data_IF_072014542912
#
_entry.id   IF_072014542912
#
_cell.length_a   1.000
_cell.length_b   1.000
_cell.length_c   1.000
_cell.angle_alpha   90.00
_cell.angle_beta   90.00
_cell.angle_gamma   90.00
#
_symmetry.space_group_name_H-M   'P 1'
#
loop_
_entity.id
_entity.type
_entity.pdbx_description
1 polymer ?
2 non-polymer ?
3 non-polymer ?
4 non-polymer ?
5 non-polymer ?
6 water ?
#
# COMPACT_ATOMS: atom_id res chain seq x y z
N UNK A 7 -24.03 -7.31 3.20
CA UNK A 7 -22.88 -7.83 4.00
C UNK A 7 -22.26 -6.75 4.89
N UNK A 8 -22.38 -6.90 6.23
CA UNK A 8 -21.90 -5.87 7.17
C UNK A 8 -20.36 -5.84 7.37
N UNK A 9 -19.85 -4.70 7.83
CA UNK A 9 -18.45 -4.57 8.22
C UNK A 9 -18.25 -5.33 9.55
N UNK A 10 -17.23 -6.19 9.60
CA UNK A 10 -16.88 -6.92 10.85
C UNK A 10 -15.49 -6.47 11.34
N UNK A 11 -15.31 -6.45 12.66
CA UNK A 11 -14.06 -6.07 13.29
C UNK A 11 -13.25 -7.33 13.68
N UNK A 12 -11.95 -7.34 13.37
CA UNK A 12 -11.04 -8.47 13.66
C UNK A 12 -9.71 -7.98 14.23
N UNK A 13 -9.06 -8.81 15.04
CA UNK A 13 -7.65 -8.56 15.46
C UNK A 13 -6.79 -9.75 15.07
N UNK A 14 -5.67 -9.51 14.42
CA UNK A 14 -4.78 -10.56 13.93
C UNK A 14 -3.38 -10.43 14.55
N UNK A 15 -2.89 -11.51 15.15
CA UNK A 15 -1.53 -11.50 15.71
C UNK A 15 -0.50 -11.76 14.61
N UNK A 16 0.52 -10.90 14.54
CA UNK A 16 1.59 -10.98 13.55
C UNK A 16 2.92 -11.02 14.28
N UNK A 17 3.79 -11.97 13.93
CA UNK A 17 5.11 -12.07 14.55
C UNK A 17 5.16 -12.92 15.81
N UNK A 18 6.39 -13.12 16.31
CA UNK A 18 6.66 -13.98 17.50
C UNK A 18 7.40 -13.22 18.59
N UNK A 19 7.22 -13.66 19.84
CA UNK A 19 7.97 -13.12 20.98
C UNK A 19 7.82 -11.62 21.12
N UNK A 20 8.94 -10.94 21.31
CA UNK A 20 8.91 -9.48 21.53
C UNK A 20 8.63 -8.71 20.25
N UNK A 21 8.64 -9.37 19.11
CA UNK A 21 8.18 -8.78 17.85
C UNK A 21 6.69 -8.93 17.57
N UNK A 22 5.95 -9.67 18.39
CA UNK A 22 4.52 -9.89 18.15
C UNK A 22 3.76 -8.55 18.24
N UNK A 23 2.80 -8.35 17.36
CA UNK A 23 1.90 -7.20 17.44
C UNK A 23 0.52 -7.57 16.92
N UNK A 24 -0.50 -6.93 17.50
CA UNK A 24 -1.89 -7.16 17.07
C UNK A 24 -2.31 -6.10 16.03
N UNK A 25 -2.81 -6.57 14.89
CA UNK A 25 -3.25 -5.74 13.78
C UNK A 25 -4.78 -5.67 13.73
N UNK A 26 -5.33 -4.45 13.75
CA UNK A 26 -6.76 -4.20 13.68
C UNK A 26 -7.20 -4.20 12.19
N UNK A 27 -8.33 -4.87 11.91
CA UNK A 27 -8.88 -4.97 10.55
C UNK A 27 -10.40 -4.86 10.54
N UNK A 28 -10.90 -4.30 9.45
CA UNK A 28 -12.33 -4.12 9.16
C UNK A 28 -12.60 -4.84 7.83
N UNK A 29 -13.52 -5.80 7.84
CA UNK A 29 -13.74 -6.70 6.69
C UNK A 29 -15.22 -6.84 6.33
N UNK A 30 -15.49 -6.83 5.03
CA UNK A 30 -16.81 -7.04 4.47
C UNK A 30 -16.70 -8.27 3.56
N UNK A 31 -17.48 -9.31 3.84
CA UNK A 31 -17.49 -10.51 2.98
C UNK A 31 -18.10 -10.21 1.59
N UNK A 32 -17.59 -10.86 0.53
CA UNK A 32 -18.31 -10.81 -0.75
C UNK A 32 -19.68 -11.47 -0.68
N UNK A 33 -20.63 -11.01 -1.52
CA UNK A 33 -21.98 -11.57 -1.51
C UNK A 33 -21.97 -13.03 -1.96
N UNK A 34 -20.99 -13.40 -2.79
CA UNK A 34 -20.76 -14.80 -3.16
C UNK A 34 -19.25 -15.05 -3.13
N UNK A 35 -18.84 -16.22 -2.65
CA UNK A 35 -17.39 -16.50 -2.40
C UNK A 35 -16.49 -16.40 -3.64
N UNK A 36 -17.08 -16.60 -4.82
CA UNK A 36 -16.35 -16.56 -6.09
C UNK A 36 -15.93 -15.15 -6.50
N UNK A 37 -16.59 -14.13 -5.93
CA UNK A 37 -16.30 -12.75 -6.28
C UNK A 37 -14.98 -12.29 -5.63
N UNK A 38 -14.27 -11.35 -6.26
CA UNK A 38 -13.04 -10.87 -5.67
C UNK A 38 -13.25 -10.06 -4.38
N UNK A 39 -12.15 -9.90 -3.67
CA UNK A 39 -12.03 -9.01 -2.51
C UNK A 39 -11.00 -7.90 -2.79
N UNK A 40 -11.42 -6.66 -2.61
CA UNK A 40 -10.53 -5.51 -2.70
C UNK A 40 -9.81 -5.27 -1.36
N UNK A 41 -8.49 -5.21 -1.42
CA UNK A 41 -7.68 -4.94 -0.21
C UNK A 41 -6.96 -3.61 -0.33
N UNK A 42 -7.27 -2.77 0.63
CA UNK A 42 -6.63 -1.46 0.76
C UNK A 42 -5.24 -1.59 1.38
N UNK A 43 -4.24 -0.95 0.77
CA UNK A 43 -2.91 -0.81 1.36
C UNK A 43 -2.59 0.69 1.39
N UNK A 44 -2.59 1.28 2.59
CA UNK A 44 -2.47 2.74 2.71
C UNK A 44 -1.07 3.33 2.71
N UNK A 45 -1.02 4.67 2.74
CA UNK A 45 0.26 5.41 2.80
C UNK A 45 0.93 5.46 4.19
N UNK A 46 2.16 5.97 4.20
CA UNK A 46 2.95 6.17 5.41
C UNK A 46 2.14 7.10 6.31
N UNK A 47 1.98 6.79 7.57
CA UNK A 47 1.19 7.66 8.46
C UNK A 47 -0.32 7.77 8.16
N UNK A 48 -0.88 6.93 7.30
CA UNK A 48 -2.33 6.97 7.05
C UNK A 48 -3.09 6.11 8.09
N UNK A 49 -4.41 6.19 8.03
CA UNK A 49 -5.19 5.18 8.74
C UNK A 49 -6.39 4.75 7.92
N UNK A 50 -6.95 3.62 8.35
CA UNK A 50 -7.95 2.94 7.51
C UNK A 50 -9.32 3.61 7.44
N UNK A 51 -9.53 4.70 8.20
CA UNK A 51 -10.74 5.50 8.14
C UNK A 51 -10.63 6.71 7.14
N UNK A 52 -9.51 6.81 6.44
CA UNK A 52 -9.29 7.85 5.42
C UNK A 52 -10.28 7.83 4.25
N UNK A 53 -10.42 8.97 3.58
CA UNK A 53 -11.40 9.12 2.48
C UNK A 53 -11.30 8.07 1.39
N UNK A 54 -10.09 7.87 0.88
CA UNK A 54 -9.90 6.91 -0.25
C UNK A 54 -10.24 5.46 0.17
N UNK A 55 -9.82 5.09 1.37
CA UNK A 55 -10.12 3.76 1.94
C UNK A 55 -11.62 3.53 2.07
N UNK A 56 -12.34 4.53 2.61
CA UNK A 56 -13.78 4.43 2.78
C UNK A 56 -14.50 4.33 1.43
N UNK A 57 -13.98 5.04 0.42
CA UNK A 57 -14.55 5.00 -0.94
C UNK A 57 -14.38 3.62 -1.57
N UNK A 58 -13.22 3.02 -1.39
CA UNK A 58 -12.95 1.63 -1.88
C UNK A 58 -13.98 0.69 -1.25
N UNK A 59 -14.12 0.72 0.07
CA UNK A 59 -15.14 -0.08 0.76
C UNK A 59 -16.57 0.15 0.25
N UNK A 60 -16.96 1.42 0.03
CA UNK A 60 -18.29 1.77 -0.45
C UNK A 60 -18.54 1.20 -1.86
N UNK A 61 -17.57 1.33 -2.75
CA UNK A 61 -17.67 0.76 -4.10
C UNK A 61 -17.85 -0.78 -4.03
N UNK A 62 -17.00 -1.43 -3.25
CA UNK A 62 -17.11 -2.88 -3.02
C UNK A 62 -18.49 -3.30 -2.54
N UNK A 63 -19.01 -2.63 -1.50
CA UNK A 63 -20.36 -2.86 -1.01
C UNK A 63 -21.43 -2.75 -2.10
N UNK A 64 -21.30 -1.76 -2.97
CA UNK A 64 -22.32 -1.53 -4.00
C UNK A 64 -22.31 -2.62 -5.09
N UNK A 65 -21.15 -3.26 -5.32
CA UNK A 65 -21.03 -4.30 -6.34
C UNK A 65 -21.15 -5.73 -5.75
N UNK A 66 -21.31 -5.85 -4.44
CA UNK A 66 -21.42 -7.15 -3.76
C UNK A 66 -20.08 -7.90 -3.67
N UNK A 67 -18.98 -7.18 -3.70
CA UNK A 67 -17.67 -7.80 -3.61
C UNK A 67 -17.03 -7.54 -2.24
N UNK A 68 -15.98 -8.28 -1.94
CA UNK A 68 -15.34 -8.20 -0.65
C UNK A 68 -14.50 -6.93 -0.48
N UNK A 69 -14.28 -6.56 0.78
CA UNK A 69 -13.37 -5.46 1.10
C UNK A 69 -12.61 -5.73 2.40
N UNK A 70 -11.29 -5.53 2.39
CA UNK A 70 -10.43 -5.63 3.58
C UNK A 70 -9.66 -4.31 3.77
N UNK A 71 -9.75 -3.74 4.98
CA UNK A 71 -8.84 -2.67 5.39
C UNK A 71 -8.18 -3.07 6.69
N UNK A 72 -6.95 -2.58 6.92
CA UNK A 72 -6.25 -2.81 8.19
C UNK A 72 -5.29 -1.64 8.48
N UNK A 73 -4.92 -1.47 9.75
CA UNK A 73 -3.95 -0.44 10.17
C UNK A 73 -2.58 -1.08 10.34
N UNK A 74 -1.58 -0.48 9.70
CA UNK A 74 -0.17 -0.89 9.93
C UNK A 74 0.20 -0.76 11.41
N UNK A 75 1.13 -1.60 11.88
CA UNK A 75 1.65 -1.41 13.23
C UNK A 75 2.14 0.05 13.38
N UNK A 76 1.93 0.62 14.57
CA UNK A 76 2.30 2.00 14.86
C UNK A 76 1.30 3.06 14.39
N UNK A 77 0.23 2.61 13.73
CA UNK A 77 -0.78 3.49 13.12
C UNK A 77 -2.18 3.15 13.65
N UNK A 78 -3.05 4.15 13.71
CA UNK A 78 -4.44 3.95 14.00
C UNK A 78 -4.77 3.02 15.17
N UNK A 79 -5.59 1.99 14.91
CA UNK A 79 -6.14 1.14 15.96
C UNK A 79 -5.23 -0.06 16.28
N UNK A 80 -4.15 -0.22 15.52
CA UNK A 80 -3.20 -1.35 15.74
C UNK A 80 -2.19 -1.12 16.87
N UNK A 81 -1.55 -2.21 17.31
CA UNK A 81 -0.48 -2.16 18.29
C UNK A 81 0.89 -1.85 17.66
N UNK A 82 1.91 -1.84 18.51
CA UNK A 82 3.30 -1.65 18.09
C UNK A 82 3.70 -0.18 17.99
N UNK A 83 5.00 0.11 18.18
CA UNK A 83 5.55 1.49 18.10
C UNK A 83 5.78 1.92 16.66
N UNK A 84 5.41 3.16 16.32
CA UNK A 84 5.72 3.70 15.02
C UNK A 84 7.23 3.60 14.67
N UNK A 85 8.11 3.91 15.61
CA UNK A 85 9.55 3.91 15.32
C UNK A 85 10.14 2.50 15.06
N UNK A 86 9.39 1.44 15.37
CA UNK A 86 9.80 0.06 15.04
C UNK A 86 9.34 -0.37 13.64
N UNK A 87 8.52 0.44 12.98
CA UNK A 87 8.06 0.16 11.65
C UNK A 87 9.11 0.15 10.54
N UNK A 88 8.98 -0.80 9.61
CA UNK A 88 9.84 -0.90 8.44
C UNK A 88 8.97 -1.45 7.30
N UNK A 89 9.41 -1.27 6.06
CA UNK A 89 8.77 -1.90 4.92
C UNK A 89 8.63 -3.42 5.15
N UNK A 90 9.69 -4.10 5.61
CA UNK A 90 9.59 -5.54 5.87
C UNK A 90 8.48 -5.90 6.87
N UNK A 91 8.39 -5.18 7.99
CA UNK A 91 7.36 -5.47 9.01
C UNK A 91 5.94 -5.18 8.52
N UNK A 92 5.77 -4.08 7.77
CA UNK A 92 4.46 -3.68 7.27
C UNK A 92 3.99 -4.61 6.14
N UNK A 93 4.94 -5.10 5.35
CA UNK A 93 4.65 -6.14 4.36
C UNK A 93 4.22 -7.44 5.05
N UNK A 94 4.95 -7.84 6.09
CA UNK A 94 4.64 -9.04 6.84
C UNK A 94 3.20 -8.99 7.37
N UNK A 95 2.78 -7.81 7.80
CA UNK A 95 1.41 -7.61 8.30
C UNK A 95 0.35 -7.75 7.17
N UNK A 96 0.61 -7.12 6.03
CA UNK A 96 -0.27 -7.22 4.88
C UNK A 96 -0.46 -8.69 4.48
N UNK A 97 0.64 -9.45 4.40
CA UNK A 97 0.55 -10.85 4.02
C UNK A 97 -0.21 -11.67 5.09
N UNK A 98 0.02 -11.39 6.38
CA UNK A 98 -0.68 -12.07 7.46
C UNK A 98 -2.20 -11.81 7.41
N UNK A 99 -2.59 -10.60 7.07
CA UNK A 99 -4.01 -10.25 7.00
C UNK A 99 -4.64 -11.02 5.82
N UNK A 100 -3.96 -11.02 4.68
CA UNK A 100 -4.45 -11.79 3.53
C UNK A 100 -4.56 -13.29 3.84
N UNK A 101 -3.55 -13.87 4.51
CA UNK A 101 -3.57 -15.29 4.86
C UNK A 101 -4.60 -15.65 5.94
N UNK A 102 -5.03 -14.66 6.72
CA UNK A 102 -6.05 -14.90 7.75
C UNK A 102 -7.43 -15.10 7.08
N UNK A 103 -7.75 -14.27 6.09
CA UNK A 103 -9.06 -14.26 5.43
C UNK A 103 -9.13 -15.11 4.17
N UNK A 104 -7.99 -15.30 3.50
CA UNK A 104 -7.86 -16.20 2.32
C UNK A 104 -8.90 -16.01 1.23
N UNK A 105 -9.07 -14.79 0.73
CA UNK A 105 -10.01 -14.59 -0.36
C UNK A 105 -9.54 -15.38 -1.60
N UNK A 106 -10.50 -15.89 -2.38
CA UNK A 106 -10.16 -16.65 -3.60
C UNK A 106 -9.43 -15.78 -4.63
N UNK A 107 -9.88 -14.54 -4.80
CA UNK A 107 -9.31 -13.60 -5.76
C UNK A 107 -9.17 -12.26 -5.02
N UNK A 108 -8.07 -11.58 -5.21
CA UNK A 108 -7.80 -10.28 -4.60
C UNK A 108 -7.46 -9.22 -5.64
N UNK A 109 -7.98 -8.00 -5.41
CA UNK A 109 -7.58 -6.82 -6.16
C UNK A 109 -6.84 -5.92 -5.17
N UNK A 110 -5.58 -5.63 -5.44
CA UNK A 110 -4.77 -4.83 -4.49
C UNK A 110 -4.93 -3.37 -4.86
N UNK A 111 -5.28 -2.54 -3.88
CA UNK A 111 -5.44 -1.13 -4.13
C UNK A 111 -4.47 -0.41 -3.20
N UNK A 112 -3.35 0.07 -3.76
CA UNK A 112 -2.19 0.57 -2.98
C UNK A 112 -1.94 2.03 -3.23
N UNK A 113 -1.91 2.81 -2.14
CA UNK A 113 -1.71 4.26 -2.18
C UNK A 113 -0.34 4.62 -1.58
N UNK A 114 0.48 5.31 -2.38
CA UNK A 114 1.78 5.82 -1.98
C UNK A 114 2.72 4.71 -1.46
N UNK A 115 3.12 4.71 -0.19
CA UNK A 115 3.91 3.56 0.35
C UNK A 115 3.16 2.24 0.13
N UNK A 116 1.83 2.26 0.18
CA UNK A 116 1.03 1.06 0.00
C UNK A 116 1.19 0.44 -1.39
N UNK A 117 1.54 1.26 -2.38
CA UNK A 117 1.90 0.79 -3.73
C UNK A 117 3.19 0.00 -3.77
N UNK A 118 4.16 0.41 -2.95
CA UNK A 118 5.43 -0.37 -2.78
C UNK A 118 5.09 -1.71 -2.14
N UNK A 119 4.30 -1.66 -1.08
CA UNK A 119 3.97 -2.90 -0.37
C UNK A 119 3.14 -3.83 -1.28
N UNK A 120 2.25 -3.28 -2.09
CA UNK A 120 1.48 -4.09 -3.07
C UNK A 120 2.38 -4.84 -4.04
N UNK A 121 3.41 -4.15 -4.56
CA UNK A 121 4.38 -4.77 -5.51
C UNK A 121 5.20 -5.88 -4.82
N UNK A 122 5.66 -5.64 -3.59
CA UNK A 122 6.34 -6.71 -2.80
C UNK A 122 5.39 -7.88 -2.51
N UNK A 123 4.13 -7.59 -2.20
CA UNK A 123 3.15 -8.64 -1.83
C UNK A 123 2.94 -9.59 -2.98
N UNK A 124 2.80 -9.06 -4.20
CA UNK A 124 2.63 -9.97 -5.36
C UNK A 124 3.85 -10.86 -5.58
N UNK A 125 5.05 -10.32 -5.35
CA UNK A 125 6.29 -11.11 -5.39
C UNK A 125 6.31 -12.22 -4.36
N UNK A 126 5.86 -11.93 -3.14
CA UNK A 126 5.83 -12.93 -2.05
C UNK A 126 4.81 -14.04 -2.38
N UNK A 127 3.64 -13.66 -2.88
CA UNK A 127 2.63 -14.68 -3.27
C UNK A 127 3.12 -15.55 -4.42
N UNK A 128 3.70 -14.93 -5.45
CA UNK A 128 4.24 -15.72 -6.60
C UNK A 128 5.39 -16.66 -6.17
N UNK A 129 6.14 -16.31 -5.13
CA UNK A 129 7.22 -17.21 -4.63
C UNK A 129 6.71 -18.45 -3.90
N UNK A 130 5.43 -18.48 -3.52
CA UNK A 130 4.89 -19.61 -2.74
C UNK A 130 4.35 -20.73 -3.60
N UNK A 131 4.41 -21.94 -3.05
CA UNK A 131 3.84 -23.14 -3.65
C UNK A 131 2.33 -23.19 -3.41
N UNK A 132 1.93 -23.10 -2.14
CA UNK A 132 0.52 -23.13 -1.74
C UNK A 132 -0.04 -21.71 -1.71
N UNK A 133 -0.74 -21.31 -2.78
CA UNK A 133 -1.42 -20.02 -2.78
C UNK A 133 -2.91 -20.13 -3.04
N UNK A 134 -3.69 -20.04 -1.94
CA UNK A 134 -5.15 -20.01 -2.12
C UNK A 134 -5.65 -18.67 -2.72
N UNK A 135 -4.81 -17.62 -2.70
CA UNK A 135 -5.19 -16.32 -3.23
C UNK A 135 -4.47 -15.91 -4.52
N UNK A 136 -5.25 -15.77 -5.60
CA UNK A 136 -4.75 -15.24 -6.86
C UNK A 136 -5.00 -13.72 -6.87
N UNK A 137 -4.01 -12.94 -7.26
CA UNK A 137 -4.18 -11.47 -7.45
C UNK A 137 -4.65 -11.24 -8.89
N UNK A 138 -5.87 -10.74 -9.05
CA UNK A 138 -6.47 -10.57 -10.37
C UNK A 138 -6.28 -9.18 -10.98
N UNK A 139 -5.82 -8.22 -10.17
CA UNK A 139 -5.52 -6.87 -10.66
C UNK A 139 -4.96 -5.98 -9.55
N UNK A 140 -4.39 -4.85 -9.95
CA UNK A 140 -3.78 -3.91 -9.00
C UNK A 140 -4.06 -2.49 -9.48
N UNK A 141 -4.53 -1.64 -8.54
CA UNK A 141 -4.79 -0.22 -8.82
C UNK A 141 -3.83 0.52 -7.86
N UNK A 142 -2.93 1.32 -8.41
CA UNK A 142 -1.87 2.00 -7.62
C UNK A 142 -2.08 3.52 -7.73
N UNK A 143 -2.16 4.22 -6.58
CA UNK A 143 -2.48 5.64 -6.51
C UNK A 143 -1.22 6.35 -6.00
N UNK A 144 -0.60 7.20 -6.83
CA UNK A 144 0.66 7.88 -6.51
C UNK A 144 1.66 6.94 -5.84
N UNK A 145 1.92 5.77 -6.48
CA UNK A 145 2.72 4.78 -5.79
C UNK A 145 4.16 5.23 -5.54
N UNK A 146 4.74 4.76 -4.41
CA UNK A 146 6.07 5.21 -3.97
C UNK A 146 7.05 4.06 -3.78
N UNK A 147 7.20 3.20 -4.81
CA UNK A 147 8.25 2.15 -4.70
C UNK A 147 9.62 2.75 -4.49
N UNK A 148 10.44 2.08 -3.66
CA UNK A 148 11.85 2.42 -3.46
C UNK A 148 12.02 3.89 -3.04
N UNK A 149 11.06 4.42 -2.29
CA UNK A 149 11.13 5.84 -1.93
C UNK A 149 12.37 6.18 -1.10
N UNK A 150 12.81 5.25 -0.25
CA UNK A 150 13.96 5.53 0.64
C UNK A 150 15.24 5.75 -0.18
N UNK A 151 15.50 4.90 -1.17
CA UNK A 151 16.71 5.01 -1.95
C UNK A 151 16.59 6.02 -3.11
N UNK A 152 15.41 6.16 -3.66
CA UNK A 152 15.23 6.92 -4.92
C UNK A 152 14.73 8.35 -4.71
N UNK A 153 13.92 8.59 -3.68
CA UNK A 153 13.35 9.93 -3.42
C UNK A 153 13.97 10.61 -2.19
N UNK A 154 14.34 9.87 -1.15
CA UNK A 154 14.96 10.48 0.04
C UNK A 154 16.49 10.60 -0.03
N UNK A 155 17.20 9.48 -0.20
CA UNK A 155 18.66 9.48 -0.23
C UNK A 155 19.33 10.59 -1.08
N UNK A 156 18.88 10.82 -2.33
CA UNK A 156 19.55 11.87 -3.09
C UNK A 156 19.40 13.29 -2.53
N UNK A 157 18.42 13.52 -1.67
CA UNK A 157 18.19 14.87 -1.09
C UNK A 157 18.81 15.08 0.29
N UNK A 158 19.34 14.03 0.91
CA UNK A 158 19.90 14.15 2.26
C UNK A 158 21.16 14.99 2.27
N UNK A 159 21.28 15.83 3.29
CA UNK A 159 22.49 16.65 3.50
C UNK A 159 23.20 16.20 4.75
N UNK A 160 24.19 16.98 5.18
CA UNK A 160 24.93 16.63 6.38
C UNK A 160 24.09 16.77 7.67
N UNK A 161 23.16 17.73 7.73
CA UNK A 161 22.21 17.80 8.86
C UNK A 161 21.55 16.39 9.05
N UNK A 162 20.86 15.94 8.02
CA UNK A 162 20.10 14.68 8.12
C UNK A 162 21.00 13.48 8.42
N UNK A 163 22.18 13.41 7.78
CA UNK A 163 23.05 12.23 7.89
C UNK A 163 23.61 12.06 9.31
N UNK A 164 23.91 13.17 9.98
CA UNK A 164 24.40 13.12 11.34
C UNK A 164 23.28 12.80 12.33
N UNK A 165 22.08 13.36 12.08
CA UNK A 165 20.90 13.04 12.90
C UNK A 165 20.66 11.53 12.88
N UNK A 166 20.70 10.95 11.67
CA UNK A 166 20.52 9.52 11.49
C UNK A 166 21.54 8.72 12.31
N UNK A 167 22.77 9.23 12.38
CA UNK A 167 23.86 8.57 13.11
C UNK A 167 23.75 8.76 14.63
N UNK A 168 23.57 10.00 15.09
CA UNK A 168 23.48 10.30 16.51
C UNK A 168 22.18 9.79 17.18
N UNK A 169 21.04 10.02 16.52
CA UNK A 169 19.75 9.82 17.13
C UNK A 169 18.94 8.64 16.59
N UNK A 170 19.32 8.12 15.42
CA UNK A 170 18.57 7.00 14.82
C UNK A 170 17.38 7.40 13.97
N UNK A 171 17.22 8.69 13.70
CA UNK A 171 16.14 9.21 12.85
C UNK A 171 16.42 10.67 12.46
N UNK A 172 15.77 11.12 11.40
CA UNK A 172 15.75 12.53 11.05
C UNK A 172 14.31 12.99 10.81
N UNK A 173 14.09 14.29 10.90
CA UNK A 173 12.79 14.92 10.80
C UNK A 173 12.72 15.86 9.60
N UNK A 174 11.54 15.95 9.02
CA UNK A 174 11.24 16.92 7.98
C UNK A 174 9.85 17.50 8.24
N UNK A 175 9.72 18.81 8.00
CA UNK A 175 8.43 19.51 8.13
C UNK A 175 7.36 18.88 7.22
N UNK A 176 6.15 18.67 7.75
CA UNK A 176 5.04 18.12 6.95
C UNK A 176 4.02 19.18 6.57
N UNK A 177 3.77 19.31 5.26
CA UNK A 177 2.71 20.15 4.69
C UNK A 177 1.36 19.82 5.34
N UNK A 178 1.15 18.53 5.58
CA UNK A 178 -0.14 17.99 6.01
C UNK A 178 -0.33 17.80 7.54
N UNK A 179 0.50 18.42 8.40
CA UNK A 179 0.29 18.34 9.88
C UNK A 179 1.33 19.06 10.74
N UNK A 180 0.95 19.45 11.99
CA UNK A 180 1.91 20.11 12.91
C UNK A 180 2.97 19.15 13.50
N UNK A 181 2.68 17.85 13.44
CA UNK A 181 3.65 16.79 13.75
C UNK A 181 4.53 16.52 12.51
N UNK A 182 5.86 16.83 12.57
CA UNK A 182 6.71 16.60 11.38
C UNK A 182 6.92 15.12 11.06
N UNK A 183 7.18 14.82 9.79
CA UNK A 183 7.57 13.48 9.36
C UNK A 183 8.88 13.08 10.01
N UNK A 184 8.93 11.87 10.53
CA UNK A 184 10.18 11.30 10.96
C UNK A 184 10.47 10.06 10.08
N UNK A 185 11.74 9.86 9.79
CA UNK A 185 12.20 8.69 9.02
C UNK A 185 13.37 8.07 9.82
N UNK A 186 13.24 6.80 10.21
CA UNK A 186 14.23 6.15 11.05
C UNK A 186 15.37 5.53 10.19
N UNK A 187 16.52 5.38 10.83
CA UNK A 187 17.67 4.70 10.25
C UNK A 187 17.24 3.28 9.82
N UNK A 188 16.51 2.58 10.67
CA UNK A 188 16.00 1.22 10.35
C UNK A 188 15.13 1.17 9.09
N UNK A 189 14.22 2.12 8.93
CA UNK A 189 13.44 2.24 7.71
C UNK A 189 14.31 2.45 6.48
N UNK A 190 15.28 3.36 6.54
CA UNK A 190 16.14 3.65 5.38
C UNK A 190 16.98 2.39 5.01
N UNK A 191 17.52 1.70 5.99
CA UNK A 191 18.41 0.53 5.73
C UNK A 191 17.56 -0.61 5.12
N UNK A 192 16.42 -0.87 5.73
CA UNK A 192 15.52 -1.95 5.28
C UNK A 192 14.81 -1.64 3.96
N UNK A 193 14.69 -0.35 3.58
CA UNK A 193 14.11 -0.01 2.31
C UNK A 193 14.93 -0.60 1.14
N UNK A 194 16.23 -0.73 1.31
CA UNK A 194 17.10 -1.34 0.29
C UNK A 194 16.89 -2.85 0.20
N UNK A 195 16.59 -3.48 1.34
CA UNK A 195 16.20 -4.92 1.37
C UNK A 195 14.96 -5.16 0.52
N UNK A 196 14.08 -4.17 0.38
CA UNK A 196 12.83 -4.29 -0.36
C UNK A 196 12.78 -3.57 -1.74
N UNK A 197 13.96 -3.22 -2.27
CA UNK A 197 14.02 -2.45 -3.49
C UNK A 197 13.45 -3.30 -4.64
N UNK A 198 12.47 -2.76 -5.34
CA UNK A 198 11.78 -3.50 -6.44
C UNK A 198 12.15 -3.08 -7.86
N UNK A 199 12.67 -1.85 -8.05
CA UNK A 199 13.00 -1.35 -9.40
C UNK A 199 14.48 -1.46 -9.79
N UNK A 200 15.27 -2.27 -9.08
CA UNK A 200 16.63 -2.55 -9.55
C UNK A 200 16.60 -3.59 -10.71
N UNK A 201 15.46 -4.25 -10.90
CA UNK A 201 15.23 -5.10 -12.10
C UNK A 201 13.78 -5.08 -12.55
N UNK A 202 13.38 -6.02 -13.41
CA UNK A 202 12.01 -6.09 -13.93
C UNK A 202 11.07 -6.78 -12.96
N UNK A 203 9.84 -6.26 -12.82
CA UNK A 203 8.83 -6.79 -11.88
C UNK A 203 7.78 -7.64 -12.67
N UNK A 204 7.58 -8.90 -12.29
CA UNK A 204 6.61 -9.83 -12.90
C UNK A 204 5.30 -9.80 -12.09
N UNK A 205 4.22 -9.20 -12.60
CA UNK A 205 2.95 -9.15 -11.82
C UNK A 205 1.96 -10.29 -12.11
N UNK A 206 1.89 -10.72 -13.36
CA UNK A 206 0.89 -11.68 -13.83
C UNK A 206 -0.57 -11.20 -13.88
N UNK A 207 -0.81 -9.88 -13.79
CA UNK A 207 -2.18 -9.37 -13.80
C UNK A 207 -2.19 -7.92 -14.35
N UNK A 208 -3.38 -7.40 -14.69
CA UNK A 208 -3.43 -5.96 -15.10
C UNK A 208 -3.06 -5.01 -13.98
N UNK A 209 -2.41 -3.90 -14.37
CA UNK A 209 -2.00 -2.85 -13.44
C UNK A 209 -2.50 -1.52 -14.00
N UNK A 210 -3.16 -0.70 -13.17
CA UNK A 210 -3.55 0.66 -13.53
C UNK A 210 -2.99 1.59 -12.48
N UNK A 211 -2.14 2.51 -12.91
CA UNK A 211 -1.56 3.56 -12.03
C UNK A 211 -2.28 4.91 -12.29
N UNK A 212 -2.64 5.62 -11.20
CA UNK A 212 -3.22 6.96 -11.24
C UNK A 212 -2.21 7.88 -10.53
N UNK A 213 -1.82 8.98 -11.20
CA UNK A 213 -0.72 9.83 -10.73
C UNK A 213 -0.96 11.29 -11.13
N UNK A 214 -0.82 12.18 -10.14
CA UNK A 214 -0.93 13.60 -10.40
C UNK A 214 0.38 14.22 -10.86
N UNK A 215 0.30 15.21 -11.75
CA UNK A 215 1.51 15.90 -12.22
C UNK A 215 1.83 17.15 -11.37
N UNK A 216 0.98 17.48 -10.41
CA UNK A 216 1.28 18.54 -9.42
C UNK A 216 1.53 17.95 -8.02
N UNK A 217 2.08 16.75 -7.99
CA UNK A 217 2.38 15.99 -6.76
C UNK A 217 3.78 16.41 -6.27
N UNK A 218 3.87 17.14 -5.11
CA UNK A 218 5.17 17.58 -4.63
C UNK A 218 5.95 16.52 -3.82
N UNK A 219 5.37 15.35 -3.58
CA UNK A 219 5.98 14.29 -2.74
C UNK A 219 6.52 13.13 -3.58
N UNK A 220 5.67 12.59 -4.46
CA UNK A 220 6.10 11.59 -5.47
C UNK A 220 6.02 12.24 -6.88
N UNK A 221 7.17 12.62 -7.48
CA UNK A 221 7.17 13.26 -8.80
C UNK A 221 6.51 12.34 -9.84
N UNK A 222 5.75 12.89 -10.77
CA UNK A 222 5.06 12.03 -11.75
C UNK A 222 6.07 11.19 -12.56
N UNK A 223 7.29 11.71 -12.72
CA UNK A 223 8.38 10.96 -13.43
C UNK A 223 8.66 9.60 -12.75
N UNK A 224 8.37 9.50 -11.44
CA UNK A 224 8.55 8.24 -10.70
C UNK A 224 7.56 7.17 -11.22
N UNK A 225 6.36 7.58 -11.61
CA UNK A 225 5.36 6.67 -12.18
C UNK A 225 5.80 6.17 -13.57
N UNK A 226 6.38 7.05 -14.38
CA UNK A 226 6.97 6.68 -15.68
C UNK A 226 8.13 5.69 -15.48
N UNK A 227 8.95 5.90 -14.45
CA UNK A 227 10.03 4.95 -14.10
C UNK A 227 9.44 3.55 -13.73
N UNK A 228 8.39 3.54 -12.91
CA UNK A 228 7.72 2.26 -12.57
C UNK A 228 7.20 1.52 -13.82
N UNK A 229 6.61 2.24 -14.77
CA UNK A 229 6.12 1.62 -16.00
C UNK A 229 7.28 0.93 -16.77
N UNK A 230 8.47 1.55 -16.78
CA UNK A 230 9.66 0.95 -17.42
C UNK A 230 10.12 -0.35 -16.75
N UNK A 231 9.68 -0.61 -15.52
CA UNK A 231 10.03 -1.83 -14.77
C UNK A 231 8.88 -2.86 -14.70
N UNK A 232 7.78 -2.58 -15.39
CA UNK A 232 6.59 -3.47 -15.38
C UNK A 232 6.47 -4.21 -16.70
N UNK A 233 5.61 -5.24 -16.76
CA UNK A 233 5.55 -6.03 -17.99
C UNK A 233 5.16 -5.19 -19.22
N UNK A 234 5.49 -5.72 -20.39
CA UNK A 234 5.16 -5.05 -21.67
C UNK A 234 3.64 -5.12 -22.08
N UNK A 235 2.81 -5.74 -21.26
CA UNK A 235 1.38 -5.91 -21.55
C UNK A 235 0.53 -5.58 -20.31
N UNK A 236 -0.70 -5.18 -20.56
CA UNK A 236 -1.71 -4.99 -19.53
C UNK A 236 -1.34 -3.99 -18.45
N UNK A 237 -0.68 -2.89 -18.84
CA UNK A 237 -0.34 -1.80 -17.87
C UNK A 237 -0.89 -0.49 -18.46
N UNK A 238 -1.57 0.30 -17.62
CA UNK A 238 -2.13 1.59 -18.03
C UNK A 238 -1.70 2.63 -16.99
N UNK A 239 -1.27 3.80 -17.47
CA UNK A 239 -0.88 4.92 -16.57
C UNK A 239 -1.77 6.15 -16.91
N UNK A 240 -2.54 6.63 -15.92
CA UNK A 240 -3.39 7.79 -16.10
C UNK A 240 -2.69 8.94 -15.34
N UNK A 241 -2.26 9.95 -16.09
CA UNK A 241 -1.61 11.16 -15.57
C UNK A 241 -2.64 12.31 -15.54
N UNK A 242 -2.82 12.88 -14.37
CA UNK A 242 -3.83 13.92 -14.15
C UNK A 242 -3.02 15.25 -13.93
N UNK A 243 -3.11 16.17 -14.87
CA UNK A 243 -2.22 17.35 -14.93
C UNK A 243 -2.22 18.14 -13.57
N UNK A 244 -3.41 18.41 -13.04
CA UNK A 244 -3.54 19.23 -11.81
C UNK A 244 -3.72 18.43 -10.52
N UNK A 245 -3.52 17.12 -10.56
CA UNK A 245 -3.64 16.29 -9.39
C UNK A 245 -2.48 16.41 -8.40
N UNK A 246 -2.78 16.39 -7.08
CA UNK A 246 -1.74 16.48 -6.06
C UNK A 246 -1.48 15.13 -5.46
N UNK A 247 -0.75 15.06 -4.34
CA UNK A 247 -0.39 13.74 -3.80
C UNK A 247 -1.60 12.95 -3.25
N UNK A 248 -2.59 13.65 -2.73
CA UNK A 248 -3.73 12.96 -2.07
C UNK A 248 -4.76 12.37 -3.05
N UNK A 249 -4.89 13.00 -4.24
CA UNK A 249 -5.84 12.54 -5.28
C UNK A 249 -7.18 12.13 -4.68
N UNK A 250 -7.79 13.06 -3.93
CA UNK A 250 -9.03 12.78 -3.19
C UNK A 250 -10.14 13.80 -3.44
N UNK A 251 -10.01 14.63 -4.50
CA UNK A 251 -11.15 15.43 -4.94
C UNK A 251 -12.22 14.49 -5.51
N UNK A 252 -13.47 14.94 -5.60
CA UNK A 252 -14.56 14.17 -6.23
C UNK A 252 -14.22 13.59 -7.62
N UNK A 253 -13.66 14.42 -8.52
CA UNK A 253 -13.19 13.87 -9.82
C UNK A 253 -12.11 12.78 -9.70
N UNK A 254 -11.19 12.90 -8.74
CA UNK A 254 -10.17 11.90 -8.49
C UNK A 254 -10.77 10.57 -7.96
N UNK A 255 -11.69 10.68 -7.02
CA UNK A 255 -12.39 9.52 -6.46
C UNK A 255 -13.18 8.79 -7.57
N UNK A 256 -13.84 9.54 -8.47
CA UNK A 256 -14.54 8.95 -9.61
C UNK A 256 -13.58 8.13 -10.48
N UNK A 257 -12.39 8.69 -10.79
CA UNK A 257 -11.38 7.93 -11.59
C UNK A 257 -10.91 6.68 -10.86
N UNK A 258 -10.66 6.78 -9.55
CA UNK A 258 -10.19 5.62 -8.78
C UNK A 258 -11.29 4.53 -8.73
N UNK A 259 -12.51 4.93 -8.46
CA UNK A 259 -13.63 3.95 -8.38
C UNK A 259 -13.85 3.26 -9.75
N UNK A 260 -13.73 4.03 -10.83
CA UNK A 260 -13.88 3.46 -12.16
C UNK A 260 -12.72 2.46 -12.48
N UNK A 261 -11.52 2.78 -12.04
CA UNK A 261 -10.34 1.91 -12.24
C UNK A 261 -10.54 0.55 -11.49
N UNK A 262 -11.02 0.62 -10.25
CA UNK A 262 -11.29 -0.61 -9.46
C UNK A 262 -12.45 -1.40 -10.09
N UNK A 263 -13.53 -0.72 -10.50
CA UNK A 263 -14.67 -1.40 -11.16
C UNK A 263 -14.25 -2.17 -12.43
N UNK A 264 -13.35 -1.59 -13.24
CA UNK A 264 -12.84 -2.27 -14.44
C UNK A 264 -12.03 -3.56 -14.10
N UNK A 265 -11.44 -3.63 -12.90
CA UNK A 265 -10.74 -4.86 -12.44
C UNK A 265 -11.74 -5.94 -12.01
N UNK A 266 -12.94 -5.55 -11.57
CA UNK A 266 -13.98 -6.49 -11.11
C UNK A 266 -14.80 -7.04 -12.27
N UNK A 267 -15.15 -6.15 -13.20
CA UNK A 267 -15.96 -6.47 -14.36
C UNK A 267 -15.09 -6.69 -15.59
X LIG B 1 -7.43 9.61 1.66
X LIG C 1 13.50 -7.75 -9.38
X LIG C 1 14.49 -6.73 -9.27
X LIG C 1 12.16 -7.05 -9.49
X LIG C 1 11.85 -6.55 -8.22
X LIG D 1 13.35 -7.39 -2.90
X LIG D 1 13.30 -8.47 -1.93
X LIG D 1 12.20 -7.48 -3.89
X LIG D 1 12.68 -7.55 -5.23
X LIG E 1 -0.52 -13.90 -7.55
X LIG E 1 -1.74 -14.21 -8.21
X LIG E 1 -0.22 -15.02 -6.58
X LIG E 1 -0.51 -16.30 -7.14
X LIG F 1 -13.04 -11.10 2.48
X LIG F 1 -12.33 -12.26 2.01
X LIG F 1 -13.63 -11.41 3.85
X LIG F 1 -14.29 -12.67 3.87
X LIG G 1 -19.86 7.33 1.53
X LIG G 1 -19.28 7.48 0.22
X LIG G 1 -18.85 6.66 2.46
X LIG G 1 -17.54 7.19 2.18
X LIG H 1 -14.45 -12.19 15.44
X LIG H 1 -13.60 -11.03 15.58
X LIG H 1 -15.66 -11.85 14.58
X LIG H 1 -15.79 -10.42 14.50
X LIG H 1 -17.13 -9.97 14.57
X LIG H 1 -17.17 -8.59 15.18
X LIG H 1 -17.61 -7.61 14.22
X LIG I 1 14.35 14.97 2.54
X LIG I 1 13.02 14.49 2.80
X LIG I 1 12.35 13.99 1.52
X LIG I 1 11.05 13.43 1.79
X LIG I 1 10.42 12.95 0.57
X LIG I 1 9.41 11.85 0.85
X LIG I 1 9.25 10.98 -0.29
X LIG I 1 7.91 10.50 -0.51
X LIG I 1 7.44 9.50 0.57
X LIG I 1 6.13 8.96 0.27
X LIG I 1 5.69 7.97 1.24
X LIG I 1 4.25 8.23 1.72
X LIG I 1 3.40 7.06 1.70
#
# INVERSE_FOLDING_TARGET
GXTNVGRPIETHAITVGQGSDARSIAALVRAPAQDERPTCIWLGGYRSDMTGTKALEMDDLAASLGVGAIRFDYSGHGASGGAFRDGTISRWLEEALAVLDHFKPEKAILVGSSMGGWIALRLIQELKARHDNPTQVSGMVLIAPAPDFTSDLIEPLLGDRERAELAENGYFEEVSEYSPEPNIFTRALMEDGRANRVMAGMIDTGCPVHILQGMADPDVPYQHALKLVEHLPADDVVLTLVRDGDHRLSRPQDIDRMRNAIRAMIEPRP
CL CL
EDO C1 O1 C2 O2
EDO C1 O1 C2 O2
EDO C1 O1 C2 O2
EDO C1 O1 C2 O2
EDO C1 O1 C2 O2
PEG C1 O1 C2 O2 C3 C4 O4
PG4 O1 C1 C2 O2 C3 C4 O3 C5 C6 O4 C7 C8 O5
#
